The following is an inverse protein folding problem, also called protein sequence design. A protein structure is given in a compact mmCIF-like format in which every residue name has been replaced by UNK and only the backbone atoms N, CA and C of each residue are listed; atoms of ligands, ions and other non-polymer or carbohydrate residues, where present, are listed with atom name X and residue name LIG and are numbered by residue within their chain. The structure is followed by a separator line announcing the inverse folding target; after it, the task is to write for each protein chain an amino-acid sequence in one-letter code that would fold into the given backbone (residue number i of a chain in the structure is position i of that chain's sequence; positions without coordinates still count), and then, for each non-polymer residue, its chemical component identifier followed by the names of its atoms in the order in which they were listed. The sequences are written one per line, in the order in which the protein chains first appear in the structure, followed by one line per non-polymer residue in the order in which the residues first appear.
data_IF_523916810691
#
_entry.id   IF_523916810691
#
_cell.length_a   1.000
_cell.length_b   1.000
_cell.length_c   1.000
_cell.angle_alpha   90.00
_cell.angle_beta   90.00
_cell.angle_gamma   90.00
#
_symmetry.space_group_name_H-M   'P 1'
#
loop_
_entity.id
_entity.type
_entity.pdbx_description
1 polymer ?
#
# COMPACT_ATOMS: atom_id res chain seq x y z
N UNK A 1 9.44 10.75 2.28
CA UNK A 1 8.73 9.61 3.29
C UNK A 1 7.93 10.40 4.22
N UNK A 2 7.74 10.90 4.83
CA UNK A 2 7.13 11.44 5.84
C UNK A 2 5.52 11.04 5.46
N UNK A 3 5.15 11.98 4.05
CA UNK A 3 3.72 11.62 3.97
C UNK A 3 3.26 10.70 3.72
N UNK A 4 4.04 9.34 2.75
CA UNK A 4 3.21 8.03 3.19
C UNK A 4 2.94 7.46 4.41
N UNK A 5 3.94 7.77 4.97
CA UNK A 5 3.71 6.81 6.50
C UNK A 5 2.75 7.50 7.13
N UNK A 6 2.43 8.98 7.22
CA UNK A 6 1.32 9.54 7.78
C UNK A 6 0.00 9.25 7.54
N UNK A 7 -0.12 9.28 6.05
CA UNK A 7 -1.01 8.87 5.38
C UNK A 7 -1.78 7.34 5.22
N UNK A 8 -1.15 6.12 5.78
CA UNK A 8 -0.91 5.09 5.81
C UNK A 8 -1.81 5.09 7.52
N UNK A 9 -0.85 5.78 8.48
CA UNK A 9 -1.44 5.83 9.98
C UNK A 9 -2.45 6.46 10.20
N UNK A 10 -3.53 6.89 9.26
CA UNK A 10 -4.32 7.96 9.44
C UNK A 10 -5.73 6.89 9.47
N UNK A 11 -5.24 5.99 8.55
CA UNK A 11 -6.25 4.61 8.02
C UNK A 11 -7.05 5.36 7.26
N UNK A 12 -7.06 6.37 6.41
CA UNK A 12 -8.37 7.26 6.02
C UNK A 12 -8.19 6.72 4.16
N UNK A 13 -9.44 5.69 4.01
CA UNK A 13 -9.56 5.79 2.17
C UNK A 13 -9.62 6.31 1.28
N UNK A 14 -9.46 7.63 1.96
CA UNK A 14 -8.85 8.73 0.83
C UNK A 14 -7.39 8.92 0.51
N UNK A 15 -6.63 8.18 0.95
CA UNK A 15 -5.56 8.20 0.85
C UNK A 15 -4.91 7.11 -0.09
N UNK A 16 -5.74 5.72 -0.62
CA UNK A 16 -5.60 4.98 -1.87
C UNK A 16 -5.34 5.48 -2.77
N UNK A 17 -5.89 6.69 -3.46
CA UNK A 17 -5.49 6.91 -4.88
C UNK A 17 -4.24 7.19 -4.70
N UNK A 18 -3.42 8.24 -3.69
CA UNK A 18 -1.89 8.58 -3.43
C UNK A 18 -1.23 7.36 -3.46
N UNK A 19 -1.29 6.90 -2.26
CA UNK A 19 -0.69 5.51 -2.09
C UNK A 19 -0.83 4.28 -3.13
N UNK A 20 -1.93 4.50 -4.10
CA UNK A 20 -1.79 3.54 -5.16
C UNK A 20 -0.98 3.75 -6.26
N UNK A 21 -0.51 5.40 -6.18
CA UNK A 21 0.82 5.67 -7.26
C UNK A 21 2.11 5.59 -6.46
N UNK A 22 2.04 5.59 -5.22
CA UNK A 22 3.27 5.55 -4.52
C UNK A 22 4.21 3.97 -4.61
N UNK A 23 3.02 3.27 -4.96
CA UNK A 23 3.11 1.62 -5.53
C UNK A 23 4.51 1.16 -6.64
N UNK A 24 4.52 2.39 -7.29
CA UNK A 24 5.04 2.68 -8.49
C UNK A 24 6.51 3.72 -8.51
N UNK A 25 6.63 4.02 -7.29
CA UNK A 25 7.79 4.83 -6.82
C UNK A 25 9.14 4.33 -7.55
N UNK A 26 10.04 4.76 -7.52
CA UNK A 26 11.33 4.38 -8.51
C UNK A 26 12.28 4.03 -6.73
N UNK A 27 12.17 4.29 -5.71
CA UNK A 27 12.31 4.01 -4.59
C UNK A 27 11.56 3.25 -3.66
N UNK A 28 12.54 1.84 -3.49
CA UNK A 28 11.71 0.99 -3.16
C UNK A 28 11.57 1.12 -1.63
N UNK A 29 11.60 1.28 -0.75
CA UNK A 29 11.43 2.38 0.36
C UNK A 29 9.97 2.96 0.44
N UNK A 30 9.35 3.46 -0.45
CA UNK A 30 8.58 4.51 -1.10
C UNK A 30 7.34 3.31 -1.01
N UNK A 31 7.50 2.33 -1.84
CA UNK A 31 7.20 1.06 -2.19
C UNK A 31 6.10 0.27 -0.98
N UNK A 32 7.37 0.31 -0.61
CA UNK A 32 6.79 -0.77 0.69
C UNK A 32 6.27 0.22 1.66
N UNK A 33 6.11 1.23 1.92
CA UNK A 33 5.54 2.40 2.81
C UNK A 33 4.53 2.11 2.32
N UNK A 34 3.87 2.45 1.19
CA UNK A 34 2.46 2.38 0.12
C UNK A 34 1.79 1.30 1.17
N UNK A 35 3.13 -0.37 0.21
CA UNK A 35 2.27 -0.94 0.64
C UNK A 35 1.36 -0.82 2.17
N UNK A 36 2.44 -1.15 2.90
CA UNK A 36 1.90 -1.33 4.62
C UNK A 36 1.16 -0.34 4.51
N UNK A 37 0.88 1.00 4.08
CA UNK A 37 -0.22 2.18 4.58
C UNK A 37 -1.49 1.75 4.30
N UNK A 38 -1.67 0.71 2.84
CA UNK A 38 -3.01 0.38 2.22
C UNK A 38 -3.18 -1.34 3.12
N UNK A 39 -2.41 -1.50 3.83
CA UNK A 39 -2.41 -2.23 4.81
C UNK A 39 -3.16 -1.82 6.20
N UNK A 40 -2.61 -0.91 6.10
CA UNK A 40 -3.26 -0.27 7.31
C UNK A 40 -4.71 0.23 7.39
N UNK A 41 -5.06 0.73 6.23
CA UNK A 41 -6.90 1.35 5.43
C UNK A 41 -7.59 0.00 6.05
N UNK A 42 -6.99 -1.22 5.33
CA UNK A 42 -7.75 -2.36 5.79
C UNK A 42 -8.40 -2.87 4.05
N UNK A 43 -9.87 -3.16 4.41
CA UNK A 43 -10.38 -3.86 3.22
C UNK A 43 -11.02 -2.91 1.98
N UNK A 44 -11.14 -1.57 2.37
CA UNK A 44 -11.14 -0.08 1.83
C UNK A 44 -9.77 -0.11 0.46
N UNK A 45 -8.77 -0.92 0.62
CA UNK A 45 -7.67 -0.94 -0.05
C UNK A 45 -7.00 -2.03 -0.60
N UNK A 46 -7.95 -3.13 -0.67
CA UNK A 46 -7.80 -4.87 -1.50
C UNK A 46 -8.10 -4.52 -2.90
N UNK A 47 -8.48 -3.58 -3.27
CA UNK A 47 -8.97 -3.54 -5.28
C UNK A 47 -7.11 -3.21 -5.38
N UNK A 48 -6.90 -2.12 -4.51
CA UNK A 48 -5.34 -1.43 -5.31
C UNK A 48 -4.24 -2.48 -4.73
N UNK A 49 -3.83 -3.46 -3.70
CA UNK A 49 -3.03 -4.73 -3.07
C UNK A 49 -3.50 -5.74 -4.04
N UNK A 50 -4.37 -5.94 -4.93
CA UNK A 50 -4.91 -6.89 -5.76
C UNK A 50 -3.94 -6.80 -6.65
N UNK A 51 -4.07 -5.58 -7.19
CA UNK A 51 -3.19 -4.82 -9.00
C UNK A 51 -1.97 -5.02 -8.07
N UNK A 52 -1.42 -4.53 -6.86
CA UNK A 52 -0.14 -4.86 -6.38
C UNK A 52 0.61 -6.08 -6.72
N UNK A 53 -0.44 -7.05 -6.64
CA UNK A 53 0.48 -8.24 -6.82
C UNK A 53 0.85 -8.87 -8.20
N UNK A 54 0.82 -7.99 -9.45
CA UNK A 54 1.03 -7.97 -10.87
C UNK A 54 2.20 -7.55 -10.35
N UNK A 55 3.03 -6.48 -9.82
CA UNK A 55 4.11 -5.94 -9.95
C UNK A 55 5.19 -7.01 -8.80
N UNK A 56 6.10 -7.19 -9.71
CA UNK A 56 6.97 -7.96 -8.86
C UNK A 56 8.03 -7.85 -7.86
N UNK A 57 8.33 -6.48 -7.58
CA UNK A 57 8.73 -5.56 -6.94
C UNK A 57 7.98 -5.40 -5.13
N UNK A 58 6.36 -5.50 -5.17
CA UNK A 58 5.91 -5.34 -4.66
C UNK A 58 4.88 -6.51 -4.33
N UNK A 59 4.76 -7.52 -4.82
CA UNK A 59 4.04 -8.83 -5.03
C UNK A 59 4.23 -9.32 -3.76
N UNK A 60 5.41 -9.36 -3.50
CA UNK A 60 5.74 -10.82 -1.81
C UNK A 60 5.10 -9.83 -0.73
N UNK A 61 5.20 -8.30 -0.75
CA UNK A 61 4.57 -7.59 0.60
C UNK A 61 3.20 -7.39 0.47
N UNK A 62 2.45 -7.19 -1.22
CA UNK A 62 0.99 -7.12 -0.93
C UNK A 62 0.22 -8.44 -0.47
N UNK A 63 1.07 -9.35 -1.21
CA UNK A 63 0.14 -10.83 -0.64
C UNK A 63 0.56 -10.80 0.78
N UNK A 64 1.66 -10.20 1.56
CA UNK A 64 1.51 -10.56 3.22
C UNK A 64 0.55 -9.59 3.64
N UNK A 65 0.46 -8.29 2.90
CA UNK A 65 -0.50 -7.39 3.43
C UNK A 65 -2.06 -8.16 3.66
N UNK A 66 -2.31 -8.44 2.05
CA UNK A 66 -3.66 -9.10 1.82
C UNK A 66 -3.80 -10.07 2.81
N UNK A 67 -3.10 -11.21 3.48
CA UNK A 67 -3.29 -12.08 4.78
C UNK A 67 -3.61 -11.20 5.78
N UNK A 68 -3.08 -10.24 6.52
CA UNK A 68 -3.41 -9.72 7.60
C UNK A 68 -4.41 -8.82 7.22
N UNK A 69 -4.93 -8.43 6.78
CA UNK A 69 -6.19 -7.32 6.42
C UNK A 69 -7.51 -8.57 7.29
N UNK A 70 -8.12 -7.64 7.85
CA UNK A 70 -9.17 -8.72 8.63
C UNK A 70 -10.21 -8.48 8.13
#
# INVERSE_FOLDING_TARGET
MKAAISLGLIGDPAAIPALFKALKDPHELVRRYACEALGNIGRPAIPALLLALKDETVRAHAAQVLVKIK
#
